data_IF_476302515212
#
_entry.id   IF_476302515212
#
_cell.length_a   1.000
_cell.length_b   1.000
_cell.length_c   1.000
_cell.angle_alpha   90.00
_cell.angle_beta   90.00
_cell.angle_gamma   90.00
#
_symmetry.space_group_name_H-M   'P 1'
#
loop_
_entity.id
_entity.type
_entity.pdbx_description
1 polymer ?
#
# COMPACT_ATOMS: atom_id res chain seq x y z
N UNK A 1 -21.38 -39.04 -14.39
CA UNK A 1 -19.83 -38.91 -13.21
C UNK A 1 -20.17 -37.70 -12.33
N UNK A 2 -20.56 -37.76 -11.55
CA UNK A 2 -20.85 -36.47 -10.04
C UNK A 2 -19.64 -36.99 -9.11
N UNK A 3 -18.42 -36.29 -8.79
CA UNK A 3 -17.86 -36.66 -7.85
C UNK A 3 -18.03 -35.51 -6.84
N UNK A 4 -18.56 -35.55 -6.19
CA UNK A 4 -18.68 -34.41 -4.83
C UNK A 4 -17.78 -35.07 -3.40
N UNK A 5 -16.51 -33.95 -3.59
CA UNK A 5 -15.91 -34.34 -2.28
C UNK A 5 -15.92 -33.64 -1.19
N UNK A 6 -16.07 -34.60 -0.42
CA UNK A 6 -16.48 -34.33 1.14
C UNK A 6 -14.97 -34.15 1.53
N UNK A 7 -15.00 -33.39 2.87
CA UNK A 7 -13.52 -33.40 3.27
C UNK A 7 -14.22 -32.62 4.91
N UNK A 8 -14.19 -33.66 5.56
CA UNK A 8 -14.12 -33.40 6.93
C UNK A 8 -12.86 -33.26 7.41
N UNK A 9 -12.37 -32.24 8.66
CA UNK A 9 -11.89 -32.52 9.35
C UNK A 9 -11.93 -31.75 10.84
N UNK A 10 -11.47 -32.40 11.83
CA UNK A 10 -12.21 -32.35 13.06
C UNK A 10 -10.78 -31.77 14.23
N UNK A 11 -11.51 -30.81 14.50
CA UNK A 11 -10.55 -30.64 16.05
C UNK A 11 -9.04 -30.21 16.04
N UNK A 12 -8.60 -29.31 17.11
CA UNK A 12 -8.79 -28.48 18.20
C UNK A 12 -7.10 -27.87 18.45
N UNK A 13 -7.20 -26.45 18.91
CA UNK A 13 -6.30 -26.63 20.05
C UNK A 13 -5.75 -25.28 20.13
N UNK A 14 -5.84 -24.24 21.56
CA UNK A 14 -5.20 -23.16 22.10
C UNK A 14 -4.35 -22.71 22.32
N UNK A 15 -3.43 -21.84 21.47
CA UNK A 15 -2.18 -21.25 21.63
C UNK A 15 -2.18 -19.58 21.86
N UNK A 16 -2.05 -19.37 22.97
CA UNK A 16 -1.40 -18.42 23.32
C UNK A 16 -0.77 -17.01 22.25
N UNK A 17 -1.69 -15.67 22.03
CA UNK A 17 -1.05 -15.35 21.44
C UNK A 17 -0.51 -14.01 22.70
N UNK A 18 1.20 -14.33 22.46
CA UNK A 18 1.66 -13.07 23.41
C UNK A 18 1.73 -11.84 22.96
N UNK A 19 1.62 -11.19 23.90
CA UNK A 19 1.28 -9.78 23.58
C UNK A 19 2.65 -8.76 22.85
N UNK A 20 3.10 -8.91 21.44
CA UNK A 20 3.55 -7.88 21.44
C UNK A 20 3.38 -6.71 21.13
N UNK A 21 3.60 -5.74 22.03
CA UNK A 21 2.97 -4.32 21.87
C UNK A 21 3.66 -3.82 20.50
N UNK A 22 2.83 -4.05 19.74
CA UNK A 22 2.78 -3.54 18.31
C UNK A 22 3.45 -2.06 18.53
N UNK A 23 4.46 -1.20 18.05
CA UNK A 23 5.18 -0.04 18.40
C UNK A 23 4.22 0.73 17.05
N UNK A 24 2.92 1.22 17.15
CA UNK A 24 2.25 1.58 16.57
C UNK A 24 3.05 3.06 15.50
N UNK A 25 3.83 3.76 16.35
CA UNK A 25 4.82 4.39 14.97
C UNK A 25 5.91 3.66 14.04
N UNK A 26 5.81 2.17 13.96
CA UNK A 26 6.51 1.75 12.86
C UNK A 26 5.47 1.21 11.76
N UNK A 27 4.12 1.16 12.17
CA UNK A 27 3.00 0.65 11.11
C UNK A 27 2.54 2.22 10.95
N UNK A 28 2.69 3.43 11.13
CA UNK A 28 2.27 4.82 10.59
C UNK A 28 2.92 4.60 9.52
N UNK A 29 2.56 5.25 7.83
CA UNK A 29 3.02 5.53 7.15
C UNK A 29 2.58 6.97 6.54
N UNK A 30 3.87 7.86 6.13
CA UNK A 30 3.42 9.25 5.86
C UNK A 30 2.25 9.64 4.68
N UNK A 31 2.46 8.32 3.55
CA UNK A 31 1.16 8.34 2.38
C UNK A 31 1.13 7.00 2.29
N UNK A 32 -0.14 6.96 2.27
CA UNK A 32 -0.97 5.79 1.45
C UNK A 32 -1.11 6.18 0.14
N UNK A 33 -0.87 5.38 -0.64
CA UNK A 33 -1.70 5.61 -2.34
C UNK A 33 -2.40 4.10 -2.59
N UNK A 34 -3.21 4.68 -2.65
CA UNK A 34 -3.86 2.89 -3.08
C UNK A 34 -5.20 3.10 -4.44
N UNK A 35 -4.51 2.20 -5.34
CA UNK A 35 -5.15 1.75 -6.53
C UNK A 35 -6.34 1.13 -6.25
N UNK A 36 -7.53 1.45 -6.65
CA UNK A 36 -8.80 0.49 -6.55
C UNK A 36 -9.43 0.27 -7.83
N UNK A 37 -9.99 -0.38 -7.96
CA UNK A 37 -10.73 -1.04 -9.44
C UNK A 37 -12.45 -0.74 -8.95
N UNK A 38 -13.44 -0.23 -9.96
CA UNK A 38 -14.64 0.04 -10.16
C UNK A 38 -14.94 -0.99 -10.77
N UNK A 39 -14.80 -2.19 -10.89
CA UNK A 39 -15.39 -3.46 -11.79
C UNK A 39 -14.89 -3.36 -13.57
N UNK A 40 -13.63 -2.43 -13.44
CA UNK A 40 -13.11 -2.60 -14.91
C UNK A 40 -11.19 -2.48 -14.91
N UNK A 41 -10.57 -2.90 -13.21
CA UNK A 41 -9.50 -2.83 -12.96
C UNK A 41 -9.02 -1.66 -13.04
N UNK A 42 -7.76 -1.55 -12.32
CA UNK A 42 -7.10 -0.58 -11.73
C UNK A 42 -6.86 0.56 -13.09
N UNK A 43 -6.44 1.65 -13.00
CA UNK A 43 -5.25 2.80 -13.74
C UNK A 43 -4.14 1.79 -13.31
N UNK A 44 -3.73 1.00 -14.46
CA UNK A 44 -2.96 0.40 -14.87
C UNK A 44 -1.49 1.52 -15.24
N UNK A 45 -2.07 2.41 -16.38
CA UNK A 45 -0.79 3.92 -17.09
C UNK A 45 -1.10 4.64 -15.67
N UNK A 46 -1.29 5.13 -14.91
CA UNK A 46 -1.46 5.87 -13.23
C UNK A 46 -0.23 5.42 -12.36
N UNK A 47 -0.41 3.69 -12.25
CA UNK A 47 0.26 3.00 -11.87
C UNK A 47 1.92 2.78 -11.97
N UNK A 48 2.10 2.79 -13.35
CA UNK A 48 2.96 2.92 -13.88
C UNK A 48 4.03 4.17 -14.30
N UNK A 49 3.12 5.53 -14.17
CA UNK A 49 3.37 6.73 -13.83
C UNK A 49 3.93 6.84 -12.36
N UNK A 50 3.29 6.44 -11.57
CA UNK A 50 3.72 6.46 -9.81
C UNK A 50 4.95 5.36 -9.53
N UNK A 51 5.16 4.64 -9.94
CA UNK A 51 6.47 3.56 -9.82
C UNK A 51 7.39 4.09 -10.84
N UNK A 52 7.69 4.92 -11.90
CA UNK A 52 8.37 5.85 -12.53
C UNK A 52 8.87 7.09 -11.61
N UNK A 53 7.45 7.68 -11.38
CA UNK A 53 7.71 8.69 -10.52
C UNK A 53 8.61 8.44 -9.36
N UNK A 54 8.22 7.51 -8.40
CA UNK A 54 9.13 6.99 -7.55
C UNK A 54 10.58 6.63 -7.43
N UNK A 55 10.92 6.37 -8.43
CA UNK A 55 11.94 5.91 -9.00
C UNK A 55 12.94 7.32 -9.41
N UNK A 56 12.33 8.24 -10.46
CA UNK A 56 13.15 9.36 -10.72
C UNK A 56 13.35 10.37 -9.73
N UNK A 57 12.36 10.67 -8.35
CA UNK A 57 12.58 11.21 -7.12
C UNK A 57 13.48 10.56 -6.49
N UNK A 58 13.83 9.12 -5.98
CA UNK A 58 14.73 8.71 -5.89
C UNK A 58 16.03 8.92 -6.07
N UNK A 59 15.98 8.96 -7.50
CA UNK A 59 17.12 9.41 -8.40
C UNK A 59 17.95 10.27 -8.39
N UNK A 60 17.06 11.67 -8.88
CA UNK A 60 17.05 13.12 -8.61
C UNK A 60 17.46 13.44 -7.37
N UNK A 61 17.22 13.16 -6.44
CA UNK A 61 17.41 13.33 -4.90
C UNK A 61 18.84 12.96 -4.20
N UNK A 62 18.89 11.86 -4.78
CA UNK A 62 19.74 10.72 -4.15
C UNK A 62 19.88 10.21 -2.58
N UNK A 63 18.25 10.09 -3.06
CA UNK A 63 17.48 9.53 -1.65
C UNK A 63 16.89 8.17 -2.15
N UNK A 64 16.64 7.04 -0.41
CA UNK A 64 15.57 5.54 -0.97
C UNK A 64 14.55 6.37 -0.23
N UNK A 65 13.83 5.76 -0.61
CA UNK A 65 12.26 5.45 -0.33
C UNK A 65 11.45 4.56 0.14
N UNK A 66 11.63 4.16 1.46
CA UNK A 66 11.19 2.61 1.92
C UNK A 66 9.79 2.47 1.46
N UNK A 67 9.19 1.70 0.26
CA UNK A 67 7.82 1.75 -0.53
C UNK A 67 7.48 0.37 0.34
N UNK A 68 6.31 0.06 0.86
CA UNK A 68 5.45 -1.16 1.26
C UNK A 68 4.30 -1.62 -0.14
N UNK A 69 4.13 -2.20 -0.77
CA UNK A 69 3.34 -2.60 -1.51
C UNK A 69 2.15 -3.41 -1.28
N UNK A 70 1.24 -3.70 -0.72
CA UNK A 70 0.16 -4.41 -0.24
C UNK A 70 -0.94 -4.08 -1.59
N UNK A 71 -0.86 -5.87 -2.11
CA UNK A 71 -2.32 -6.36 -3.45
C UNK A 71 -3.34 -6.61 -2.51
N UNK A 72 -4.54 -6.00 -2.34
CA UNK A 72 -5.96 -6.77 -1.90
C UNK A 72 -6.92 -6.84 -2.43
N UNK A 73 -6.86 -6.91 -3.66
CA UNK A 73 -8.05 -7.40 -5.00
C UNK A 73 -7.86 -8.32 -5.73
N UNK A 74 -8.82 -8.87 -7.07
CA UNK A 74 -8.58 -9.78 -8.06
C UNK A 74 -8.13 -9.02 -8.88
N UNK A 75 -8.93 -7.47 -9.28
CA UNK A 75 -8.50 -7.07 -10.50
C UNK A 75 -7.34 -6.18 -10.27
N UNK A 76 -6.51 -5.84 -9.75
CA UNK A 76 -4.97 -5.69 -9.36
C UNK A 76 -5.09 -4.41 -8.24
N UNK A 77 -6.12 -4.25 -7.64
CA UNK A 77 -6.04 -3.60 -6.28
C UNK A 77 -4.96 -3.66 -5.44
N UNK A 78 -3.81 -2.07 -5.62
CA UNK A 78 -2.60 -2.34 -5.02
C UNK A 78 -2.71 -0.90 -3.44
N UNK A 79 -2.11 -1.13 -2.96
CA UNK A 79 -1.94 -0.10 -1.95
C UNK A 79 -0.06 0.38 -1.75
N UNK A 80 -0.11 1.73 -2.20
CA UNK A 80 1.83 1.41 -1.70
C UNK A 80 1.87 2.67 -0.31
N UNK A 81 2.37 2.13 -0.22
CA UNK A 81 2.73 2.75 1.33
C UNK A 81 4.10 3.41 2.17
N UNK A 82 4.22 4.50 1.77
CA UNK A 82 5.71 4.70 2.24
C UNK A 82 5.81 5.78 3.25
N UNK A 83 6.99 5.20 3.81
CA UNK A 83 7.77 5.86 4.78
C UNK A 83 8.79 6.38 4.08
N UNK A 84 8.42 7.71 4.68
CA UNK A 84 9.79 9.00 4.57
C UNK A 84 10.51 9.36 5.54
N UNK A 85 10.54 8.58 6.53
CA UNK A 85 11.50 8.53 7.80
C UNK A 85 12.95 8.80 7.88
N UNK A 86 13.61 8.52 6.35
CA UNK A 86 15.01 9.25 6.43
C UNK A 86 15.31 10.32 5.00
N UNK A 87 14.15 10.98 4.76
CA UNK A 87 14.06 12.10 4.46
C UNK A 87 14.01 13.46 5.03
N UNK A 88 14.59 14.79 4.21
CA UNK A 88 14.79 16.30 5.10
C UNK A 88 13.38 16.55 4.91
N UNK A 89 12.58 17.20 5.86
CA UNK A 89 11.17 18.13 5.81
C UNK A 89 10.82 18.05 4.88
N UNK A 90 11.36 19.22 3.67
CA UNK A 90 11.06 19.37 2.94
C UNK A 90 11.08 18.52 1.70
N UNK A 91 12.12 17.59 1.61
CA UNK A 91 11.56 16.45 0.62
C UNK A 91 10.25 15.92 0.65
N UNK A 92 9.87 15.77 2.33
CA UNK A 92 8.83 14.92 2.53
C UNK A 92 7.71 15.66 2.16
N UNK A 93 7.85 17.33 2.24
CA UNK A 93 6.60 17.68 1.88
C UNK A 93 6.22 17.80 -0.03
N UNK A 94 7.59 17.89 -0.47
CA UNK A 94 8.00 18.09 -1.94
C UNK A 94 7.49 16.85 -2.46
N UNK A 95 7.95 15.42 -1.78
CA UNK A 95 6.74 14.05 -2.22
C UNK A 95 5.54 13.94 -2.00
N UNK A 96 5.04 14.40 -0.96
CA UNK A 96 3.77 14.22 -0.32
C UNK A 96 2.88 15.05 -1.48
N UNK A 97 3.10 16.74 -2.05
CA UNK A 97 2.37 17.25 -2.46
C UNK A 97 2.14 16.98 -3.84
N UNK A 98 3.57 17.01 -4.29
CA UNK A 98 4.14 16.24 -6.25
C UNK A 98 2.94 15.34 -6.38
N UNK A 99 2.58 14.43 -5.04
CA UNK A 99 1.77 13.09 -5.44
C UNK A 99 0.61 13.08 -5.31
N UNK A 100 0.04 14.20 -4.90
CA UNK A 100 -1.63 14.66 -4.31
C UNK A 100 -1.50 15.76 -5.72
N UNK A 101 -0.70 15.99 -6.20
CA UNK A 101 -1.07 17.31 -7.35
C UNK A 101 -1.50 16.18 -8.24
N UNK A 102 -0.16 15.18 -8.76
CA UNK A 102 -0.74 14.03 -10.15
C UNK A 102 -1.79 13.22 -9.86
N UNK A 103 -2.11 13.03 -8.58
CA UNK A 103 -3.57 12.29 -9.35
C UNK A 103 -5.19 12.96 -8.24
N UNK A 104 -5.16 14.34 -7.64
CA UNK A 104 -5.58 14.91 -7.60
C UNK A 104 -7.42 15.00 -8.34
N UNK A 105 -7.02 14.65 -9.52
CA UNK A 105 -8.60 14.27 -10.75
C UNK A 105 -8.54 13.23 -11.26
N UNK A 106 -7.69 12.01 -10.10
CA UNK A 106 -8.25 11.07 -10.59
C UNK A 106 -9.27 10.37 -9.44
N UNK A 107 -9.85 9.18 -10.72
CA UNK A 107 -11.53 8.65 -9.83
C UNK A 107 -11.05 7.16 -9.47
N UNK A 108 -10.10 6.60 -9.55
CA UNK A 108 -9.42 5.60 -9.09
C UNK A 108 -8.02 5.05 -8.32
N UNK A 109 -7.73 6.36 -7.56
CA UNK A 109 -6.31 6.73 -6.33
C UNK A 109 -7.32 7.35 -5.93
N UNK A 110 -7.18 6.75 -4.79
CA UNK A 110 -7.22 7.89 -3.03
C UNK A 110 -6.08 7.83 -1.98
N UNK A 111 -5.71 8.98 -2.17
CA UNK A 111 -4.52 9.29 -1.03
C UNK A 111 -5.03 9.43 0.57
N UNK A 112 -4.06 8.98 1.20
CA UNK A 112 -4.45 8.94 2.94
C UNK A 112 -3.01 9.10 3.60
N UNK A 113 -2.75 10.22 4.47
CA UNK A 113 -1.82 10.66 4.93
C UNK A 113 -1.79 10.21 6.34
N UNK A 114 -0.66 9.87 7.75
CA UNK A 114 -0.42 9.58 8.20
C UNK A 114 -1.14 8.54 8.56
N UNK A 115 -1.26 6.83 7.95
CA UNK A 115 -2.60 5.95 8.22
C UNK A 115 -1.60 4.91 7.89
N UNK A 116 -2.39 4.19 8.52
CA UNK A 116 -1.27 2.58 8.46
C UNK A 116 -1.81 2.12 6.89
N UNK A 117 -0.63 0.69 6.38
CA UNK A 117 -1.32 0.52 5.72
C UNK A 117 -1.96 -0.93 5.50
N UNK A 118 -2.87 -1.11 4.46
CA UNK A 118 -3.77 -2.09 4.64
C UNK A 118 -3.09 -3.50 4.78
N UNK A 119 -3.48 -4.68 5.73
CA UNK A 119 -3.27 -5.61 6.10
C UNK A 119 -4.01 -6.58 4.93
N UNK A 120 -3.26 -7.61 4.45
CA UNK A 120 -3.94 -8.56 4.26
C UNK A 120 -4.41 -9.43 5.32
N UNK A 121 -5.52 -9.46 5.45
CA UNK A 121 -5.77 -10.71 6.48
C UNK A 121 -6.54 -11.95 5.95
#
# INVERSE_FOLDING_TARGET
MLFACSSSKVQTDNSHSNVHAINVADSMYALRVSFFSIGSGIDGKAKQEYEQYINEFQTINNVTIVLNKTSWGKEGEIDYCIKLAGLTKELQQEFIQSTKDKFKDSKRIRLYENTTCTSNK
#
